data_IF_459377875537
#
_entry.id   IF_459377875537
#
_cell.length_a   1.000
_cell.length_b   1.000
_cell.length_c   1.000
_cell.angle_alpha   90.00
_cell.angle_beta   90.00
_cell.angle_gamma   90.00
#
_symmetry.space_group_name_H-M   'P 1'
#
loop_
_entity.id
_entity.type
_entity.pdbx_description
1 polymer ?
#
# COMPACT_ATOMS: atom_id res chain seq x y z
N UNK A 1 -28.56 -21.87 56.53
CA UNK A 1 -29.20 -23.14 56.73
C UNK A 1 -28.54 -24.43 58.16
N UNK A 2 -27.14 -24.45 57.40
CA UNK A 2 -26.40 -25.45 58.19
C UNK A 2 -25.76 -24.61 59.32
N UNK A 3 -25.39 -23.20 59.43
CA UNK A 3 -25.64 -22.37 60.65
C UNK A 3 -26.37 -22.21 61.74
N UNK A 4 -28.02 -22.68 61.38
CA UNK A 4 -28.97 -22.26 61.75
C UNK A 4 -29.25 -23.73 62.42
N UNK A 5 -29.12 -24.91 61.73
CA UNK A 5 -29.16 -25.90 62.01
C UNK A 5 -28.14 -26.19 62.99
N UNK A 6 -27.11 -26.25 63.19
CA UNK A 6 -25.78 -26.06 64.11
C UNK A 6 -26.67 -25.35 65.05
N UNK A 7 -26.83 -24.56 65.12
CA UNK A 7 -27.04 -23.61 66.46
C UNK A 7 -28.43 -24.33 67.10
N UNK A 8 -29.29 -25.01 66.41
CA UNK A 8 -30.26 -25.77 66.48
C UNK A 8 -29.91 -27.21 67.31
N UNK A 9 -28.83 -27.93 67.01
CA UNK A 9 -28.60 -28.85 67.54
C UNK A 9 -27.37 -28.46 68.73
N UNK A 10 -26.70 -27.64 68.31
CA UNK A 10 -26.06 -27.03 69.99
C UNK A 10 -27.09 -26.67 71.32
N UNK A 11 -27.91 -26.23 71.00
CA UNK A 11 -28.31 -25.71 72.11
C UNK A 11 -29.73 -27.14 72.62
N UNK A 12 -29.99 -28.08 71.39
CA UNK A 12 -30.47 -29.22 72.08
C UNK A 12 -29.78 -30.60 72.49
N UNK A 13 -28.15 -29.91 72.59
CA UNK A 13 -26.98 -30.74 73.04
C UNK A 13 -26.51 -30.15 74.01
N UNK A 14 -27.03 -28.89 74.68
CA UNK A 14 -26.89 -28.61 76.10
C UNK A 14 -27.14 -29.33 77.08
N UNK A 15 -26.62 -30.11 78.43
CA UNK A 15 -26.65 -30.49 79.05
C UNK A 15 -27.16 -30.06 80.38
N UNK A 16 -27.32 -28.55 80.40
CA UNK A 16 -27.49 -27.83 81.51
C UNK A 16 -26.33 -27.81 82.24
N UNK A 17 -25.86 -26.82 83.56
CA UNK A 17 -25.02 -26.52 83.86
C UNK A 17 -24.81 -26.66 84.84
N UNK A 18 -25.53 -27.95 85.96
CA UNK A 18 -24.86 -28.80 86.57
C UNK A 18 -24.38 -30.04 86.10
N UNK A 19 -24.52 -30.74 85.13
CA UNK A 19 -24.37 -31.90 84.36
C UNK A 19 -23.07 -31.57 83.49
N UNK A 20 -22.75 -29.74 82.96
CA UNK A 20 -22.04 -29.23 81.95
C UNK A 20 -20.29 -28.95 82.99
N UNK A 21 -20.82 -28.79 84.64
CA UNK A 21 -19.58 -28.67 85.87
C UNK A 21 -19.14 -29.88 86.01
N UNK A 22 -19.87 -30.79 86.15
CA UNK A 22 -19.24 -31.91 86.53
C UNK A 22 -18.79 -32.62 85.49
N UNK A 23 -19.23 -33.03 84.45
CA UNK A 23 -18.17 -33.31 82.90
C UNK A 23 -16.71 -32.28 82.95
N UNK A 24 -16.77 -31.44 83.33
CA UNK A 24 -15.48 -30.59 83.36
C UNK A 24 -14.80 -30.90 83.98
N UNK A 25 -14.97 -31.21 85.42
CA UNK A 25 -14.27 -31.68 86.70
C UNK A 25 -14.06 -33.03 86.34
N UNK A 26 -14.57 -33.87 85.97
CA UNK A 26 -14.13 -34.89 85.95
C UNK A 26 -13.31 -35.14 84.24
N UNK A 27 -12.93 -33.76 83.50
CA UNK A 27 -12.33 -34.02 82.22
C UNK A 27 -13.01 -34.73 81.45
N UNK A 28 -14.57 -34.77 81.30
CA UNK A 28 -15.81 -35.54 80.39
C UNK A 28 -16.07 -34.75 79.15
N UNK A 29 -16.22 -33.46 79.63
CA UNK A 29 -16.69 -32.58 78.93
C UNK A 29 -16.29 -32.63 76.88
N UNK A 30 -15.21 -33.01 76.50
CA UNK A 30 -14.87 -33.38 75.06
C UNK A 30 -15.43 -34.33 74.88
N UNK A 31 -15.78 -35.74 75.82
CA UNK A 31 -16.22 -36.68 74.93
C UNK A 31 -17.54 -36.99 74.34
N UNK A 32 -17.49 -37.66 73.24
CA UNK A 32 -18.52 -37.83 72.34
C UNK A 32 -19.70 -38.07 72.77
N UNK A 33 -21.14 -37.88 72.26
CA UNK A 33 -22.32 -37.88 73.00
C UNK A 33 -22.63 -39.40 72.01
N UNK A 34 -23.80 -40.34 72.70
CA UNK A 34 -24.20 -41.43 71.77
C UNK A 34 -24.94 -40.80 70.56
N UNK A 35 -25.45 -39.68 70.20
CA UNK A 35 -26.37 -39.22 69.38
C UNK A 35 -24.76 -38.94 68.22
N UNK A 36 -24.39 -38.50 68.63
CA UNK A 36 -23.26 -38.02 67.54
C UNK A 36 -22.69 -39.37 66.66
N UNK A 37 -23.09 -40.75 67.48
CA UNK A 37 -22.16 -41.99 66.61
C UNK A 37 -23.34 -42.67 66.25
N UNK A 38 -24.81 -41.72 65.81
CA UNK A 38 -25.48 -42.80 65.59
C UNK A 38 -26.18 -42.44 64.26
N UNK A 39 -26.36 -43.51 63.57
CA UNK A 39 -26.79 -43.43 62.33
C UNK A 39 -28.36 -44.32 61.86
N UNK A 40 -29.54 -43.91 61.30
CA UNK A 40 -30.79 -44.52 61.67
C UNK A 40 -31.17 -44.28 60.58
N UNK A 41 -32.28 -45.66 59.73
CA UNK A 41 -32.32 -45.53 58.98
C UNK A 41 -33.79 -44.32 58.55
N UNK A 42 -33.59 -43.60 57.31
CA UNK A 42 -34.79 -42.68 57.08
C UNK A 42 -35.87 -42.85 57.48
N UNK A 43 -36.88 -42.31 58.39
CA UNK A 43 -38.03 -41.92 58.84
C UNK A 43 -38.21 -43.02 60.08
N UNK A 44 -37.29 -43.61 60.60
CA UNK A 44 -37.32 -43.97 61.58
C UNK A 44 -36.41 -43.30 63.16
N UNK A 45 -35.93 -42.03 62.84
CA UNK A 45 -35.30 -41.22 63.64
C UNK A 45 -36.15 -40.77 64.76
N UNK A 46 -37.44 -40.55 64.44
CA UNK A 46 -38.33 -40.24 65.48
C UNK A 46 -38.96 -41.19 66.50
N UNK A 47 -38.86 -42.23 66.39
CA UNK A 47 -38.97 -43.36 66.56
C UNK A 47 -37.52 -43.96 67.76
N UNK A 48 -36.43 -44.18 67.21
CA UNK A 48 -34.96 -44.21 67.93
C UNK A 48 -35.05 -43.13 68.91
N UNK A 49 -35.43 -41.68 68.59
CA UNK A 49 -35.17 -40.65 69.64
C UNK A 49 -36.10 -40.47 70.65
N UNK A 50 -37.56 -41.65 70.50
CA UNK A 50 -38.47 -41.45 71.47
C UNK A 50 -38.02 -42.58 72.66
N UNK A 51 -37.29 -44.07 71.80
CA UNK A 51 -36.72 -44.93 72.56
C UNK A 51 -35.91 -44.74 73.88
N UNK A 52 -34.90 -44.15 73.14
CA UNK A 52 -33.33 -42.89 73.47
C UNK A 52 -33.48 -42.22 74.11
N UNK A 53 -34.52 -40.95 74.07
CA UNK A 53 -35.01 -39.61 74.61
C UNK A 53 -33.68 -39.18 75.03
N UNK A 54 -33.45 -38.75 76.50
CA UNK A 54 -32.32 -38.21 76.21
C UNK A 54 -31.01 -38.75 76.72
N UNK A 55 -31.03 -40.14 76.42
CA UNK A 55 -29.74 -41.16 76.28
C UNK A 55 -29.19 -40.65 75.54
N UNK A 56 -30.00 -40.25 74.58
CA UNK A 56 -29.46 -39.98 73.10
C UNK A 56 -28.18 -38.52 73.41
N UNK A 57 -27.92 -37.87 74.56
CA UNK A 57 -26.94 -36.98 75.30
C UNK A 57 -25.90 -37.65 75.74
N UNK A 58 -26.05 -38.82 76.41
CA UNK A 58 -25.20 -39.68 77.16
C UNK A 58 -23.68 -39.68 76.71
N UNK A 59 -22.81 -39.79 77.63
CA UNK A 59 -21.29 -39.58 77.31
C UNK A 59 -21.12 -41.23 77.33
N UNK A 60 -19.95 -40.79 76.24
CA UNK A 60 -19.32 -42.77 76.20
C UNK A 60 -17.76 -42.84 76.90
N UNK A 61 -18.17 -43.68 77.38
CA UNK A 61 -16.80 -44.07 78.69
C UNK A 61 -16.19 -45.52 78.59
N UNK A 62 -15.42 -45.92 78.99
CA UNK A 62 -14.90 -46.94 78.74
C UNK A 62 -14.78 -47.95 79.54
N UNK A 63 -15.30 -47.17 81.04
CA UNK A 63 -16.20 -47.84 82.01
C UNK A 63 -16.48 -46.57 83.47
N UNK A 64 -16.85 -47.83 84.21
CA UNK A 64 -17.88 -46.26 84.97
C UNK A 64 -17.03 -46.19 86.77
N UNK A 65 -16.01 -47.04 86.90
CA UNK A 65 -14.95 -47.12 88.16
C UNK A 65 -14.06 -45.98 88.19
N UNK A 66 -14.22 -45.76 89.42
CA UNK A 66 -13.49 -44.31 90.35
C UNK A 66 -14.70 -43.22 89.98
N UNK A 67 -15.46 -42.67 89.36
CA UNK A 67 -16.46 -41.81 89.02
C UNK A 67 -16.60 -41.47 90.39
N UNK A 68 -16.77 -40.20 90.82
CA UNK A 68 -17.02 -39.54 91.84
C UNK A 68 -18.68 -39.39 92.27
N UNK A 69 -19.46 -39.80 92.24
CA UNK A 69 -21.24 -39.33 91.95
C UNK A 69 -21.64 -38.80 93.44
N UNK A 70 -20.72 -38.82 94.39
CA UNK A 70 -21.04 -38.02 95.61
C UNK A 70 -21.11 -36.10 95.20
N UNK A 71 -20.25 -36.16 94.11
CA UNK A 71 -20.25 -34.39 93.91
C UNK A 71 -21.22 -33.94 93.06
N UNK A 72 -21.88 -35.38 92.54
CA UNK A 72 -23.27 -34.54 91.31
C UNK A 72 -24.30 -34.26 92.20
N UNK A 73 -24.64 -32.74 92.55
CA UNK A 73 -25.25 -32.26 92.88
C UNK A 73 -26.50 -31.98 92.22
N UNK A 74 -26.38 -31.63 91.23
CA UNK A 74 -27.60 -31.41 90.25
C UNK A 74 -27.90 -31.73 88.78
N UNK A 75 -28.62 -32.26 88.57
CA UNK A 75 -28.66 -32.11 86.84
C UNK A 75 -29.64 -33.80 86.69
N UNK A 76 -29.44 -34.60 85.10
CA UNK A 76 -29.93 -35.80 84.63
C UNK A 76 -28.66 -36.11 83.97
N UNK A 77 -27.58 -36.76 84.79
CA UNK A 77 -26.25 -37.59 84.42
C UNK A 77 -26.60 -38.76 83.62
N UNK A 78 -26.10 -38.82 82.47
CA UNK A 78 -26.22 -40.06 81.65
C UNK A 78 -25.20 -40.46 81.22
N UNK A 79 -24.63 -42.07 81.20
CA UNK A 79 -23.03 -42.20 80.86
C UNK A 79 -23.50 -43.73 80.10
N UNK A 80 -22.75 -43.88 79.48
CA UNK A 80 -23.07 -45.11 78.46
C UNK A 80 -21.84 -45.96 78.17
N UNK A 81 -21.18 -47.05 78.65
CA UNK A 81 -20.30 -47.52 78.21
C UNK A 81 -20.08 -48.37 76.81
N UNK A 82 -19.25 -47.98 76.30
CA UNK A 82 -19.68 -48.76 74.74
C UNK A 82 -19.18 -50.11 74.54
N UNK A 83 -19.79 -51.09 73.73
CA UNK A 83 -19.62 -52.05 73.58
C UNK A 83 -19.77 -52.78 72.35
N UNK A 84 -19.68 -53.83 71.71
CA UNK A 84 -19.39 -54.30 70.01
C UNK A 84 -20.62 -54.12 69.80
N UNK A 85 -21.46 -53.43 69.01
CA UNK A 85 -22.51 -53.26 68.39
C UNK A 85 -23.19 -54.48 67.83
N UNK A 86 -24.30 -55.26 67.99
CA UNK A 86 -25.41 -55.95 67.24
C UNK A 86 -26.31 -55.68 66.85
N UNK A 87 -26.88 -56.78 65.47
CA UNK A 87 -28.12 -56.25 65.10
C UNK A 87 -29.12 -57.59 65.73
N UNK A 88 -30.16 -57.02 65.70
CA UNK A 88 -31.31 -58.37 66.20
C UNK A 88 -32.44 -57.76 65.26
N UNK A 89 -32.61 -58.88 64.30
CA UNK A 89 -33.42 -59.01 62.87
C UNK A 89 -34.68 -58.62 63.57
N UNK A 90 -35.69 -57.46 63.27
CA UNK A 90 -37.24 -57.41 63.73
C UNK A 90 -37.22 -56.74 64.61
N UNK A 91 -35.68 -56.14 65.64
CA UNK A 91 -36.43 -55.37 66.58
C UNK A 91 -35.74 -53.72 65.53
N UNK A 92 -36.43 -52.64 66.63
CA UNK A 92 -35.60 -51.37 66.10
C UNK A 92 -33.99 -50.86 66.46
N UNK A 93 -33.22 -52.09 66.81
CA UNK A 93 -32.06 -51.95 66.70
C UNK A 93 -31.70 -52.51 65.35
N UNK A 94 -32.58 -53.17 64.57
CA UNK A 94 -32.07 -53.18 62.80
C UNK A 94 -32.13 -51.95 62.41
N UNK A 95 -32.80 -50.65 62.34
CA UNK A 95 -33.06 -49.83 62.02
C UNK A 95 -31.98 -48.05 62.60
N UNK A 96 -31.13 -49.27 62.89
CA UNK A 96 -29.64 -48.35 63.32
C UNK A 96 -28.18 -48.64 63.41
N UNK A 97 -27.32 -47.95 63.09
CA UNK A 97 -26.27 -48.11 62.71
C UNK A 97 -25.22 -47.30 63.99
N UNK A 98 -24.92 -47.81 64.75
CA UNK A 98 -24.05 -47.52 65.71
C UNK A 98 -22.57 -48.27 66.03
N UNK A 99 -21.85 -47.84 66.48
CA UNK A 99 -20.51 -48.34 67.24
C UNK A 99 -20.63 -49.14 68.45
N UNK A 100 -22.25 -48.34 69.15
CA UNK A 100 -21.67 -48.80 70.60
C UNK A 100 -23.42 -49.69 70.45
N UNK A 101 -23.36 -51.27 71.03
CA UNK A 101 -24.05 -52.11 71.54
C UNK A 101 -25.61 -51.21 72.20
N UNK A 102 -26.96 -51.14 71.37
CA UNK A 102 -28.40 -50.36 72.02
C UNK A 102 -28.81 -51.53 72.39
N UNK A 103 -28.09 -52.78 72.22
CA UNK A 103 -29.55 -54.05 72.30
C UNK A 103 -30.14 -54.04 73.56
N UNK A 104 -29.43 -53.29 74.44
CA UNK A 104 -30.87 -53.28 76.30
C UNK A 104 -31.99 -52.13 76.12
N UNK A 105 -31.39 -51.04 75.23
CA UNK A 105 -32.27 -50.08 74.29
C UNK A 105 -33.52 -50.50 73.76
N UNK A 106 -32.88 -51.13 72.57
CA UNK A 106 -33.62 -51.06 71.41
C UNK A 106 -33.91 -52.51 70.83
N UNK A 107 -33.38 -53.74 71.68
CA UNK A 107 -33.48 -55.12 70.69
C UNK A 107 -34.44 -55.72 71.11
N UNK A 108 -35.43 -54.71 72.43
CA UNK A 108 -36.51 -55.66 72.28
C UNK A 108 -37.81 -54.59 71.64
N UNK A 109 -37.68 -53.81 71.28
CA UNK A 109 -38.58 -52.58 71.05
C UNK A 109 -38.78 -53.52 69.51
N UNK A 110 -39.75 -53.65 69.01
CA UNK A 110 -40.34 -54.20 67.14
C UNK A 110 -41.27 -52.70 66.86
N UNK A 111 -40.55 -52.64 65.66
CA UNK A 111 -40.91 -51.43 64.89
C UNK A 111 -41.83 -51.54 64.00
N UNK A 112 -43.25 -50.89 64.13
CA UNK A 112 -44.67 -51.38 63.27
C UNK A 112 -44.69 -49.65 62.51
N UNK A 113 -45.52 -49.45 61.31
CA UNK A 113 -45.58 -48.64 60.62
C UNK A 113 -46.31 -47.17 61.26
N UNK A 114 -47.39 -47.93 61.76
CA UNK A 114 -48.77 -46.69 62.84
C UNK A 114 -49.07 -47.31 63.92
N UNK A 115 -49.79 -46.45 64.62
CA UNK A 115 -50.21 -46.77 65.64
C UNK A 115 -51.37 -47.73 66.05
N UNK A 116 -52.02 -47.91 65.12
CA UNK A 116 -52.85 -48.88 64.97
C UNK A 116 -52.60 -50.27 65.03
N UNK A 117 -51.20 -50.47 64.48
CA UNK A 117 -50.57 -52.00 64.43
C UNK A 117 -50.00 -52.07 65.39
N UNK A 118 -49.47 -51.24 66.18
CA UNK A 118 -48.82 -50.91 67.69
C UNK A 118 -49.90 -50.98 68.75
N UNK A 119 -51.37 -50.77 68.77
CA UNK A 119 -52.07 -51.44 69.67
C UNK A 119 -53.25 -52.52 69.31
N UNK A 120 -53.19 -52.73 67.63
CA UNK A 120 -53.36 -54.63 67.68
C UNK A 120 -52.39 -55.68 68.10
N UNK A 121 -51.06 -55.30 68.31
CA UNK A 121 -49.98 -56.31 68.59
C UNK A 121 -49.84 -55.99 69.88
N UNK A 122 -50.46 -54.98 70.68
CA UNK A 122 -49.96 -55.23 71.88
C UNK A 122 -50.39 -56.61 72.95
N UNK A 123 -51.75 -56.73 73.15
CA UNK A 123 -52.05 -58.45 73.51
C UNK A 123 -51.01 -59.53 73.15
N UNK A 124 -50.24 -59.51 72.14
CA UNK A 124 -49.30 -60.65 71.70
C UNK A 124 -47.68 -60.19 72.61
N UNK A 125 -47.93 -59.08 73.02
CA UNK A 125 -45.92 -58.64 73.41
C UNK A 125 -45.92 -59.52 74.96
N UNK A 126 -44.56 -59.98 75.01
CA UNK A 126 -43.81 -60.63 75.51
C UNK A 126 -43.80 -60.37 76.92
N UNK A 127 -43.07 -60.57 77.94
CA UNK A 127 -42.13 -59.41 79.10
C UNK A 127 -41.07 -58.82 78.56
N UNK A 128 -41.03 -57.77 79.17
CA UNK A 128 -40.31 -56.47 78.39
C UNK A 128 -39.98 -56.31 76.99
N UNK A 129 -41.33 -56.61 76.18
CA UNK A 129 -40.87 -56.23 74.73
C UNK A 129 -42.09 -55.15 74.40
N UNK A 130 -42.22 -54.38 73.36
CA UNK A 130 -42.71 -53.31 73.21
C UNK A 130 -42.89 -52.88 72.04
N UNK A 131 -43.89 -52.03 71.28
CA UNK A 131 -43.81 -52.01 69.86
C UNK A 131 -43.87 -50.64 69.65
N UNK A 132 -43.39 -50.04 68.60
CA UNK A 132 -43.03 -48.66 68.16
C UNK A 132 -43.28 -48.50 66.97
N UNK A 133 -44.25 -47.27 66.43
CA UNK A 133 -44.42 -46.72 65.18
C UNK A 133 -43.62 -45.84 64.79
N UNK A 134 -43.55 -45.78 63.53
CA UNK A 134 -42.29 -45.03 62.86
C UNK A 134 -42.93 -43.00 63.25
N UNK A 135 -43.80 -43.14 63.65
CA UNK A 135 -44.75 -41.37 64.47
C UNK A 135 -44.12 -41.30 65.58
N UNK A 136 -43.67 -41.89 66.59
CA UNK A 136 -43.13 -42.08 67.41
C UNK A 136 -43.94 -42.48 68.60
N UNK A 137 -45.12 -43.17 68.27
CA UNK A 137 -45.76 -43.76 69.92
C UNK A 137 -45.39 -45.04 69.90
N UNK A 138 -44.75 -45.27 71.47
CA UNK A 138 -44.41 -46.66 71.97
C UNK A 138 -45.28 -47.26 73.00
N UNK A 139 -45.49 -48.21 72.68
CA UNK A 139 -46.71 -49.36 73.22
C UNK A 139 -46.14 -49.91 73.95
N UNK A 140 -46.03 -50.24 74.93
CA UNK A 140 -46.14 -51.18 75.74
C UNK A 140 -47.08 -52.40 76.42
N UNK A 141 -47.57 -53.45 77.05
CA UNK A 141 -48.38 -54.13 77.18
C UNK A 141 -49.21 -53.06 78.41
N UNK A 142 -48.45 -52.15 78.98
CA UNK A 142 -49.28 -51.49 80.25
C UNK A 142 -49.47 -49.96 80.41
N UNK A 143 -48.41 -49.21 79.17
CA UNK A 143 -48.28 -48.17 78.52
C UNK A 143 -48.20 -48.06 76.97
N UNK A 144 -48.59 -46.66 76.88
CA UNK A 144 -48.74 -46.32 75.79
C UNK A 144 -47.77 -44.18 75.76
N UNK A 145 -46.24 -44.18 75.39
CA UNK A 145 -46.28 -43.13 75.25
C UNK A 145 -45.83 -42.51 73.91
N UNK A 146 -46.18 -41.03 74.04
CA UNK A 146 -46.42 -40.10 73.39
C UNK A 146 -45.47 -39.12 73.11
N UNK A 147 -44.33 -38.78 72.46
CA UNK A 147 -43.73 -37.39 72.37
C UNK A 147 -44.15 -36.75 71.63
N UNK A 148 -44.19 -35.65 71.71
CA UNK A 148 -44.78 -34.35 70.67
C UNK A 148 -43.41 -33.19 71.18
N UNK A 149 -42.43 -33.25 71.05
CA UNK A 149 -41.18 -32.24 71.30
C UNK A 149 -42.10 -31.05 70.81
N UNK A 150 -41.47 -30.05 71.54
CA UNK A 150 -41.31 -28.72 71.36
C UNK A 150 -40.26 -28.62 70.01
N UNK A 151 -40.21 -27.83 69.00
CA UNK A 151 -39.56 -27.84 67.58
C UNK A 151 -37.65 -27.75 68.38
N UNK A 152 -37.18 -27.58 69.37
CA UNK A 152 -35.57 -27.29 69.88
C UNK A 152 -35.51 -28.90 70.23
N UNK A 153 -36.12 -29.67 70.71
CA UNK A 153 -35.99 -31.14 71.50
C UNK A 153 -36.14 -32.03 70.50
N UNK A 154 -37.00 -32.27 69.56
CA UNK A 154 -37.45 -33.08 68.32
C UNK A 154 -36.49 -33.01 67.01
N UNK A 155 -36.09 -34.34 66.87
CA UNK A 155 -35.41 -34.63 65.72
C UNK A 155 -33.67 -34.25 65.72
N UNK A 156 -33.30 -34.26 66.78
CA UNK A 156 -32.10 -34.52 66.66
C UNK A 156 -31.10 -35.33 65.90
N UNK A 157 -31.76 -36.28 65.92
CA UNK A 157 -30.86 -37.36 64.71
C UNK A 157 -30.95 -37.05 63.46
N UNK A 158 -32.03 -36.81 63.28
CA UNK A 158 -32.79 -36.11 61.64
C UNK A 158 -32.01 -34.41 61.23
N UNK A 159 -31.83 -34.01 62.44
CA UNK A 159 -31.08 -32.54 62.13
C UNK A 159 -29.59 -32.90 61.78
N UNK A 160 -28.74 -34.10 62.63
CA UNK A 160 -27.76 -34.23 62.84
C UNK A 160 -27.51 -34.52 61.63
N UNK A 161 -28.21 -35.73 60.86
CA UNK A 161 -28.00 -36.11 59.35
C UNK A 161 -28.18 -35.04 58.46
N UNK A 162 -28.54 -34.70 58.19
CA UNK A 162 -29.39 -33.16 57.51
C UNK A 162 -28.09 -32.51 57.63
N UNK A 163 -27.16 -32.17 58.57
CA UNK A 163 -26.45 -31.17 58.59
C UNK A 163 -24.87 -31.95 58.23
N UNK A 164 -24.98 -33.04 58.60
CA UNK A 164 -23.50 -34.19 57.95
C UNK A 164 -23.85 -34.20 56.65
N UNK A 165 -25.01 -34.27 55.31
CA UNK A 165 -25.09 -34.26 54.18
C UNK A 165 -25.38 -32.79 53.23
N UNK A 166 -25.69 -31.68 54.22
CA UNK A 166 -25.95 -30.54 54.01
C UNK A 166 -23.96 -29.78 54.07
N UNK A 167 -23.03 -30.40 55.18
CA UNK A 167 -21.92 -30.29 54.86
C UNK A 167 -20.94 -31.04 53.77
N UNK A 168 -21.05 -32.19 53.05
CA UNK A 168 -21.03 -32.95 52.60
C UNK A 168 -21.08 -32.21 50.60
N UNK A 169 -22.62 -31.72 50.69
CA UNK A 169 -23.32 -30.80 49.61
C UNK A 169 -22.33 -29.51 49.76
N UNK A 170 -21.82 -28.82 50.83
CA UNK A 170 -21.22 -27.86 50.55
C UNK A 170 -20.07 -28.10 50.35
N UNK A 171 -19.22 -28.89 50.51
CA UNK A 171 -17.59 -28.99 50.42
C UNK A 171 -17.38 -29.82 48.93
N UNK A 172 -18.21 -30.39 48.44
CA UNK A 172 -18.37 -30.66 46.78
C UNK A 172 -18.64 -29.51 45.92
N UNK A 173 -19.53 -28.72 46.79
CA UNK A 173 -19.67 -27.46 45.77
C UNK A 173 -18.58 -26.30 46.10
N UNK A 174 -17.62 -26.15 47.10
CA UNK A 174 -16.78 -25.51 46.99
C UNK A 174 -15.57 -25.85 46.31
N UNK A 175 -15.33 -27.46 46.26
CA UNK A 175 -14.34 -28.09 45.48
C UNK A 175 -14.98 -27.65 43.74
N UNK A 176 -16.37 -27.36 43.38
CA UNK A 176 -16.30 -27.29 42.19
C UNK A 176 -15.88 -26.28 42.06
N UNK A 177 -16.32 -25.04 43.02
CA UNK A 177 -16.07 -23.42 42.59
C UNK A 177 -14.70 -23.25 41.97
N UNK A 178 -14.07 -24.10 43.02
CA UNK A 178 -12.27 -23.57 43.25
C UNK A 178 -11.81 -24.29 41.63
N UNK A 179 -12.23 -24.99 41.01
CA UNK A 179 -12.19 -25.82 39.77
C UNK A 179 -12.82 -25.28 38.53
N UNK A 180 -13.74 -24.42 38.99
CA UNK A 180 -14.37 -23.53 37.97
C UNK A 180 -13.78 -22.32 37.71
N UNK A 181 -13.22 -21.36 39.00
CA UNK A 181 -12.48 -20.37 38.99
C UNK A 181 -11.13 -20.40 38.13
N UNK A 182 -10.23 -21.56 38.31
CA UNK A 182 -8.70 -21.89 38.04
C UNK A 182 -9.03 -22.00 36.45
N UNK A 183 -10.24 -22.43 35.75
CA UNK A 183 -10.47 -22.36 34.74
C UNK A 183 -11.02 -21.27 33.87
N UNK A 184 -11.72 -20.77 34.54
CA UNK A 184 -12.19 -19.21 34.42
C UNK A 184 -10.53 -18.55 33.77
N UNK A 185 -9.78 -18.54 34.73
CA UNK A 185 -8.86 -17.74 34.65
C UNK A 185 -7.75 -18.38 33.55
N UNK A 186 -7.54 -19.52 33.63
CA UNK A 186 -6.53 -19.91 32.61
C UNK A 186 -6.87 -19.40 30.98
N UNK A 187 -8.43 -19.42 31.07
CA UNK A 187 -9.63 -19.02 29.83
C UNK A 187 -9.13 -17.16 29.33
N UNK A 188 -9.12 -16.47 30.55
CA UNK A 188 -9.18 -15.08 30.61
C UNK A 188 -7.91 -14.83 30.23
N UNK A 189 -6.28 -15.73 30.68
CA UNK A 189 -5.13 -15.28 30.32
C UNK A 189 -5.24 -15.99 28.76
N UNK A 190 -5.20 -17.22 28.14
CA UNK A 190 -5.57 -17.75 26.87
C UNK A 190 -5.93 -16.34 26.16
N UNK A 191 -7.24 -15.56 26.34
CA UNK A 191 -7.93 -14.69 25.66
C UNK A 191 -6.87 -13.57 25.76
N UNK A 192 -6.47 -13.34 26.68
CA UNK A 192 -5.18 -11.82 26.43
C UNK A 192 -4.04 -12.26 25.57
N UNK A 193 -3.68 -13.47 25.27
CA UNK A 193 -2.92 -13.96 24.48
C UNK A 193 -2.59 -14.05 22.78
N UNK A 194 -4.02 -14.87 22.77
CA UNK A 194 -4.53 -14.41 21.19
C UNK A 194 -5.14 -12.59 20.95
N UNK A 195 -5.53 -12.47 22.03
CA UNK A 195 -6.40 -10.61 21.67
C UNK A 195 -4.67 -9.94 20.86
N UNK A 196 -3.22 -10.15 21.78
CA UNK A 196 -1.98 -9.65 21.86
C UNK A 196 -1.55 -9.98 20.10
N UNK A 197 -1.46 -11.33 20.21
CA UNK A 197 -1.05 -12.12 18.36
C UNK A 197 -2.02 -11.38 17.76
N UNK A 198 -3.01 -11.19 18.06
CA UNK A 198 -4.48 -10.81 17.14
C UNK A 198 -3.72 -9.36 16.99
N UNK A 199 -3.77 -8.38 17.76
CA UNK A 199 -3.08 -7.18 17.48
C UNK A 199 -1.46 -7.08 16.67
N UNK A 200 -0.48 -7.57 17.07
CA UNK A 200 0.08 -8.01 16.44
C UNK A 200 0.77 -8.13 14.64
N UNK A 201 -0.28 -9.56 14.73
CA UNK A 201 -0.83 -9.44 13.38
C UNK A 201 -1.23 -8.64 12.53
N UNK A 202 -2.04 -7.69 13.11
CA UNK A 202 -2.58 -6.48 12.44
C UNK A 202 -1.73 -5.23 12.21
N UNK A 203 -0.36 -5.12 12.92
CA UNK A 203 0.70 -4.34 12.82
C UNK A 203 1.39 -4.45 11.87
N UNK A 204 1.74 -5.85 12.00
CA UNK A 204 2.19 -6.45 10.48
C UNK A 204 1.88 -6.72 9.25
N UNK A 205 0.17 -7.21 9.07
CA UNK A 205 -0.61 -6.21 7.75
C UNK A 205 -0.40 -4.86 7.47
N UNK A 206 -0.60 -4.08 8.35
CA UNK A 206 -0.53 -2.76 8.22
C UNK A 206 0.60 -2.13 7.51
N UNK A 207 2.26 -2.73 7.97
CA UNK A 207 3.53 -1.99 7.78
C UNK A 207 3.35 -3.01 6.70
N UNK A 208 3.35 -4.13 6.04
CA UNK A 208 3.23 -5.29 4.80
C UNK A 208 2.21 -4.28 3.58
N UNK A 209 0.73 -3.82 4.19
CA UNK A 209 0.07 -3.18 3.14
C UNK A 209 0.41 -2.09 2.54
N UNK A 210 1.47 -1.00 3.45
CA UNK A 210 2.30 0.19 3.64
C UNK A 210 3.37 0.19 2.60
N UNK A 211 3.87 -0.95 2.68
CA UNK A 211 5.44 -1.27 1.96
C UNK A 211 4.96 -1.80 0.42
N UNK A 212 3.75 -2.99 0.00
CA UNK A 212 3.33 -2.99 -0.58
C UNK A 212 2.83 -1.42 -1.99
N UNK A 213 2.21 -0.35 -1.05
CA UNK A 213 1.32 0.35 -1.75
C UNK A 213 3.05 1.49 -1.79
N UNK A 214 3.96 1.62 -1.04
CA UNK A 214 4.83 2.15 -1.96
C UNK A 214 5.98 1.79 -3.33
N UNK A 215 5.65 0.26 -3.24
CA UNK A 215 6.46 -0.50 -3.82
C UNK A 215 5.63 -0.43 -5.08
N UNK A 216 4.42 -0.17 -5.20
CA UNK A 216 3.44 -0.16 -6.53
C UNK A 216 3.51 1.21 -6.78
N UNK A 217 3.64 2.34 -5.90
CA UNK A 217 3.68 3.63 -6.21
C UNK A 217 5.73 4.01 -6.91
N UNK A 218 6.43 3.15 -6.62
CA UNK A 218 7.38 3.30 -7.50
C UNK A 218 7.50 2.33 -8.73
N UNK A 219 6.62 1.52 -8.83
CA UNK A 219 6.58 0.89 -10.05
C UNK A 219 6.09 0.98 -10.84
N UNK A 220 4.68 2.14 -10.69
CA UNK A 220 3.72 3.27 -11.39
C UNK A 220 4.34 4.17 -11.88
N UNK A 221 5.51 4.95 -10.94
CA UNK A 221 6.25 6.44 -11.54
C UNK A 221 7.62 5.55 -12.72
N UNK A 222 7.94 4.38 -12.13
CA UNK A 222 9.05 4.07 -13.49
C UNK A 222 8.43 3.62 -14.87
N UNK A 223 7.35 3.29 -14.39
CA UNK A 223 6.22 2.92 -15.63
C UNK A 223 6.10 4.23 -16.63
N UNK A 224 5.73 4.99 -15.85
CA UNK A 224 5.36 6.57 -16.34
C UNK A 224 6.13 7.07 -17.01
N UNK A 225 7.67 6.83 -16.34
CA UNK A 225 9.15 7.11 -16.94
C UNK A 225 9.70 6.55 -18.31
N UNK A 226 9.74 5.40 -18.42
CA UNK A 226 9.38 4.66 -19.09
C UNK A 226 8.26 4.82 -20.55
N UNK A 227 7.48 5.07 -20.30
CA UNK A 227 6.24 5.36 -21.64
C UNK A 227 7.07 6.96 -21.67
N UNK A 228 7.28 8.04 -20.87
CA UNK A 228 7.33 9.18 -21.61
C UNK A 228 8.61 9.04 -22.14
N UNK A 229 10.15 8.46 -21.72
CA UNK A 229 11.60 8.13 -22.51
C UNK A 229 11.07 7.65 -23.94
N UNK A 230 10.09 6.55 -23.69
CA UNK A 230 9.89 6.21 -25.47
C UNK A 230 8.86 6.99 -26.20
N UNK A 231 8.16 7.53 -25.92
CA UNK A 231 7.68 9.08 -26.68
C UNK A 231 8.65 9.75 -27.04
N UNK A 232 9.25 10.26 -26.21
CA UNK A 232 10.38 11.16 -26.44
C UNK A 232 11.49 10.38 -27.41
N UNK A 233 11.62 9.24 -27.26
CA UNK A 233 12.35 8.32 -28.52
C UNK A 233 12.16 8.33 -29.77
N UNK A 234 11.41 8.38 -29.53
CA UNK A 234 10.18 8.04 -31.41
C UNK A 234 10.38 9.29 -31.87
N UNK A 235 9.97 10.66 -31.06
CA UNK A 235 9.64 11.48 -31.60
C UNK A 235 11.27 12.19 -32.33
N UNK A 236 12.44 11.68 -31.45
CA UNK A 236 13.81 11.99 -31.32
C UNK A 236 14.44 11.32 -32.87
N UNK A 237 13.34 10.25 -32.68
CA UNK A 237 14.30 9.29 -34.34
C UNK A 237 13.00 9.92 -35.38
N UNK A 238 12.20 10.44 -35.51
CA UNK A 238 11.74 11.04 -36.54
C UNK A 238 12.29 12.12 -36.93
N UNK A 239 12.66 13.22 -35.54
CA UNK A 239 13.43 14.15 -35.79
C UNK A 239 14.61 14.09 -36.78
N UNK A 240 15.11 13.05 -36.25
CA UNK A 240 16.66 12.77 -36.96
C UNK A 240 16.31 12.46 -38.31
N UNK A 241 15.49 11.44 -38.66
CA UNK A 241 14.84 10.94 -40.09
C UNK A 241 14.61 12.28 -41.22
N UNK A 242 13.64 13.21 -40.65
CA UNK A 242 13.54 14.47 -40.96
C UNK A 242 14.82 15.33 -41.80
N UNK A 243 15.54 15.26 -40.73
CA UNK A 243 17.00 16.20 -40.71
C UNK A 243 18.02 15.43 -41.28
N UNK A 244 17.89 14.35 -41.83
CA UNK A 244 18.66 13.87 -42.56
C UNK A 244 18.23 13.43 -44.11
N UNK A 245 16.73 13.73 -44.07
CA UNK A 245 16.14 13.92 -45.09
C UNK A 245 16.47 15.62 -46.36
N UNK A 246 16.70 16.35 -45.17
CA UNK A 246 17.02 17.94 -45.70
C UNK A 246 17.91 17.77 -46.16
N UNK A 247 18.99 17.42 -44.91
CA UNK A 247 20.51 17.31 -45.31
C UNK A 247 20.66 16.53 -47.12
N UNK A 248 20.16 15.46 -47.05
CA UNK A 248 20.10 15.01 -48.45
C UNK A 248 19.74 16.06 -49.93
N UNK A 249 18.56 16.86 -49.19
CA UNK A 249 17.86 17.77 -50.57
C UNK A 249 18.80 18.79 -50.46
N UNK A 250 19.78 19.11 -49.48
CA UNK A 250 20.60 20.71 -49.32
C UNK A 250 21.86 20.14 -50.10
N UNK A 251 22.42 19.45 -50.32
CA UNK A 251 23.35 18.39 -50.78
C UNK A 251 23.68 18.20 -52.21
N UNK A 252 22.23 17.90 -52.72
CA UNK A 252 21.57 17.77 -53.83
C UNK A 252 21.54 19.10 -54.66
N UNK A 253 20.85 19.85 -53.86
CA UNK A 253 20.82 21.56 -54.48
C UNK A 253 22.09 22.11 -54.37
N UNK A 254 22.95 21.94 -53.60
CA UNK A 254 24.58 22.27 -53.95
C UNK A 254 25.15 21.79 -54.73
N UNK A 255 24.95 20.32 -55.09
CA UNK A 255 25.97 20.13 -56.31
C UNK A 255 24.96 20.34 -57.82
N UNK A 256 23.96 20.76 -57.62
CA UNK A 256 23.30 21.72 -58.84
C UNK A 256 23.64 22.98 -59.23
N UNK A 257 23.79 23.77 -57.93
CA UNK A 257 24.42 24.92 -57.73
C UNK A 257 26.01 25.16 -58.22
N UNK A 258 26.41 24.02 -57.75
CA UNK A 258 28.11 23.97 -58.47
C UNK A 258 28.07 23.27 -59.61
N UNK A 259 27.25 22.82 -60.48
CA UNK A 259 26.93 22.43 -61.74
C UNK A 259 26.99 23.73 -62.66
N UNK A 260 25.98 24.60 -61.99
CA UNK A 260 25.39 25.69 -63.05
C UNK A 260 26.18 27.07 -62.97
N UNK A 261 27.73 26.97 -61.83
CA UNK A 261 28.31 28.10 -61.45
C UNK A 261 29.77 27.54 -62.47
N UNK A 262 29.81 25.82 -62.48
CA UNK A 262 30.64 25.66 -63.40
C UNK A 262 30.57 25.94 -65.22
N UNK A 263 29.21 25.78 -65.37
CA UNK A 263 28.52 26.36 -67.01
C UNK A 263 28.78 27.73 -67.04
N UNK A 264 28.46 28.14 -66.09
CA UNK A 264 28.57 30.15 -65.89
C UNK A 264 30.03 30.03 -66.42
N UNK A 265 30.82 29.82 -65.30
CA UNK A 265 32.24 29.98 -65.65
C UNK A 265 33.17 29.65 -67.00
N UNK A 266 32.61 28.44 -67.51
CA UNK A 266 32.70 28.06 -68.77
C UNK A 266 32.51 28.64 -70.19
N UNK A 267 31.16 29.23 -70.04
CA UNK A 267 30.68 30.22 -71.15
C UNK A 267 31.14 31.67 -70.98
N UNK A 268 31.45 32.26 -69.50
CA UNK A 268 32.26 33.11 -69.58
C UNK A 268 33.76 32.83 -70.37
N UNK A 269 34.77 31.78 -69.91
CA UNK A 269 35.85 31.32 -70.75
C UNK A 269 35.50 31.49 -72.22
N UNK A 270 34.68 31.12 -72.78
CA UNK A 270 34.32 30.74 -74.68
C UNK A 270 34.06 32.47 -74.88
N UNK A 271 33.34 33.59 -73.99
CA UNK A 271 32.89 34.30 -73.99
C UNK A 271 34.00 35.13 -74.33
N UNK A 272 34.94 35.47 -73.38
CA UNK A 272 36.37 36.04 -73.38
C UNK A 272 36.82 35.55 -74.13
N UNK A 273 37.18 34.34 -74.96
CA UNK A 273 38.07 33.81 -76.18
C UNK A 273 37.49 34.62 -77.63
N UNK A 274 36.19 34.49 -77.98
CA UNK A 274 35.42 35.17 -78.70
C UNK A 274 35.62 36.80 -78.70
N UNK A 275 35.71 37.30 -77.49
CA UNK A 275 35.67 38.98 -77.57
C UNK A 275 37.35 39.29 -77.51
N UNK A 276 38.79 38.64 -77.13
CA UNK A 276 40.00 38.82 -78.19
C UNK A 276 39.79 38.57 -79.41
N UNK A 277 38.99 37.28 -79.99
CA UNK A 277 39.04 37.34 -81.64
C UNK A 277 38.63 37.94 -82.24
N UNK A 278 37.22 39.02 -82.06
CA UNK A 278 36.58 40.12 -82.33
C UNK A 278 37.46 41.64 -81.87
N UNK A 279 38.00 41.32 -80.67
CA UNK A 279 38.98 42.39 -80.82
C UNK A 279 40.02 42.64 -81.59
N UNK A 280 40.74 41.11 -81.84
CA UNK A 280 42.09 41.22 -82.53
C UNK A 280 41.35 41.40 -84.40
N UNK A 281 40.42 41.33 -84.94
CA UNK A 281 39.40 41.37 -86.26
C UNK A 281 39.64 42.83 -86.43
N UNK A 282 38.94 43.09 -85.30
CA UNK A 282 38.28 44.99 -85.65
C UNK A 282 39.70 45.51 -85.53
N UNK A 283 40.94 45.15 -84.74
CA UNK A 283 42.09 46.18 -85.18
C UNK A 283 42.52 45.84 -86.28
N UNK A 284 43.07 44.39 -86.78
CA UNK A 284 43.38 44.16 -88.32
C UNK A 284 42.33 45.06 -89.27
N UNK A 285 41.23 45.00 -89.30
CA UNK A 285 40.04 46.30 -90.03
C UNK A 285 40.29 47.39 -89.87
N UNK A 286 40.42 47.68 -89.01
CA UNK A 286 41.16 49.23 -88.40
C UNK A 286 42.23 49.90 -89.03
N UNK A 287 43.61 48.81 -89.06
CA UNK A 287 44.79 48.59 -89.76
C UNK A 287 44.27 48.54 -91.35
N UNK A 288 43.34 47.92 -91.50
CA UNK A 288 42.97 47.90 -93.25
C UNK A 288 42.74 48.97 -93.67
N UNK A 289 41.98 49.63 -92.76
CA UNK A 289 41.06 50.52 -93.29
C UNK A 289 42.47 52.06 -93.15
N UNK A 290 42.88 52.26 -92.15
CA UNK A 290 44.24 53.26 -92.52
C UNK A 290 44.93 53.05 -93.31
N UNK A 291 45.55 52.25 -93.44
CA UNK A 291 46.57 51.42 -95.18
C UNK A 291 45.81 52.36 -96.50
N UNK A 292 44.39 51.61 -96.69
CA UNK A 292 43.42 52.31 -97.46
C UNK A 292 43.33 53.38 -97.88
N UNK A 293 43.08 54.62 -96.50
CA UNK A 293 42.86 56.06 -96.08
C UNK A 293 43.93 56.81 -96.45
N UNK A 294 45.27 56.27 -96.40
CA UNK A 294 46.58 56.60 -96.50
C UNK A 294 47.01 56.01 -97.80
N UNK A 295 47.19 55.03 -98.80
CA UNK A 295 46.90 54.68 -100.13
C UNK A 295 45.92 55.99 -100.89
N UNK A 296 44.76 55.93 -100.52
CA UNK A 296 43.65 56.88 -100.96
C UNK A 296 44.48 58.50 -101.07
N UNK A 297 44.66 58.60 -99.70
CA UNK A 297 45.36 60.29 -99.64
C UNK A 297 47.00 60.51 -100.72
N UNK A 298 47.53 59.47 -100.68
CA UNK A 298 48.62 59.35 -101.74
C UNK A 298 48.16 59.43 -103.21
N UNK A 299 47.35 58.62 -104.03
CA UNK A 299 46.96 58.82 -104.89
C UNK A 299 45.68 60.13 -105.58
N UNK A 300 45.41 60.46 -104.41
CA UNK A 300 44.83 61.88 -104.40
C UNK A 300 46.20 62.96 -104.74
N UNK A 301 47.11 62.97 -103.73
CA UNK A 301 48.37 63.69 -103.91
C UNK A 301 48.82 63.72 -105.15
N UNK A 302 48.97 62.68 -106.19
CA UNK A 302 49.63 62.16 -107.02
C UNK A 302 48.77 62.84 -108.49
N UNK A 303 47.43 62.55 -108.13
CA UNK A 303 46.50 62.70 -108.95
C UNK A 303 46.62 64.62 -108.72
N UNK A 304 46.47 65.39 -107.75
CA UNK A 304 46.62 66.55 -107.95
C UNK A 304 48.14 67.01 -108.28
N UNK A 305 49.35 66.05 -108.21
CA UNK A 305 50.42 66.87 -108.50
C UNK A 305 50.78 66.74 -109.95
N UNK A 306 49.87 65.47 -110.29
CA UNK A 306 50.18 65.48 -111.61
C UNK A 306 48.62 66.41 -112.76
N UNK A 307 47.76 66.85 -112.56
CA UNK A 307 46.99 67.90 -112.40
C UNK A 307 47.68 69.45 -112.78
N UNK A 308 48.39 69.77 -111.20
CA UNK A 308 49.64 70.38 -111.62
C UNK A 308 50.33 70.72 -112.85
N UNK A 309 51.06 69.72 -112.78
CA UNK A 309 52.39 69.45 -114.03
C UNK A 309 51.17 69.56 -115.40
N UNK A 310 49.90 69.00 -115.35
CA UNK A 310 49.71 69.05 -116.79
C UNK A 310 48.65 71.05 -116.88
N UNK A 311 48.49 71.35 -116.05
CA UNK A 311 48.48 72.93 -115.88
C UNK A 311 49.61 73.44 -116.11
N UNK A 312 50.15 73.03 -116.07
CA UNK A 312 52.20 73.96 -115.97
C UNK A 312 52.72 73.59 -117.78
N UNK A 313 52.33 72.01 -117.96
CA UNK A 313 52.63 72.00 -119.07
C UNK A 313 51.81 72.62 -119.71
N UNK A 314 49.81 72.85 -119.93
CA UNK A 314 49.50 73.57 -120.77
C UNK A 314 49.82 75.30 -120.70
N UNK A 315 50.48 75.44 -119.56
CA UNK A 315 50.79 77.10 -119.48
C UNK A 315 52.36 77.47 -120.73
N UNK A 316 52.66 76.28 -120.50
CA UNK A 316 54.16 76.42 -121.32
C UNK A 316 53.51 76.56 -122.89
N UNK A 317 52.91 75.35 -122.97
CA UNK A 317 52.62 74.97 -124.41
C UNK A 317 51.29 76.64 -125.11
N UNK A 318 50.41 76.47 -124.32
CA UNK A 318 50.19 78.48 -124.39
C UNK A 318 51.03 79.52 -124.82
N UNK A 319 52.23 79.31 -123.55
CA UNK A 319 53.15 80.27 -124.22
C UNK A 319 54.30 80.42 -125.12
N UNK A 320 54.84 78.93 -125.31
CA UNK A 320 55.61 78.97 -126.72
C UNK A 320 54.10 78.92 -127.84
N UNK A 321 53.52 78.53 -128.22
CA UNK A 321 52.48 78.95 -129.16
C UNK A 321 52.12 80.22 -129.19
N UNK A 322 51.64 81.65 -128.09
CA UNK A 322 52.06 82.67 -128.12
C UNK A 322 53.45 83.28 -128.89
N UNK A 323 54.36 82.92 -127.88
CA UNK A 323 55.89 82.74 -128.92
C UNK A 323 55.82 82.58 -130.61
N UNK A 324 55.04 81.92 -130.52
CA UNK A 324 55.03 81.64 -132.37
C UNK A 324 54.77 82.32 -132.86
N UNK A 325 53.16 82.99 -132.71
CA UNK A 325 52.06 83.91 -133.08
C UNK A 325 52.81 85.23 -132.99
N UNK A 326 53.39 85.35 -132.25
CA UNK A 326 54.30 86.25 -132.07
C UNK A 326 55.55 87.02 -133.13
N UNK A 327 56.16 85.82 -133.11
CA UNK A 327 57.34 85.50 -134.41
C UNK A 327 56.98 85.34 -135.46
N UNK A 328 55.59 84.61 -135.83
CA UNK A 328 54.90 85.04 -136.97
C UNK A 328 54.55 86.39 -137.78
N UNK A 329 54.06 87.09 -136.55
CA UNK A 329 53.77 88.56 -136.81
C UNK A 329 54.83 89.29 -137.43
N UNK A 330 55.93 88.78 -136.29
CA UNK A 330 57.17 89.81 -136.51
C UNK A 330 57.63 89.33 -137.72
N UNK A 331 57.51 88.41 -139.23
CA UNK A 331 57.89 87.92 -140.14
C UNK A 331 56.78 88.54 -141.06
N UNK A 332 55.67 88.78 -140.73
CA UNK A 332 55.40 89.24 -141.82
C UNK A 332 55.24 90.77 -141.64
N UNK A 333 55.43 91.47 -140.89
CA UNK A 333 55.81 92.66 -140.46
C UNK A 333 57.61 93.12 -141.77
N UNK A 334 58.08 92.14 -140.90
CA UNK A 334 59.36 92.08 -141.97
C UNK A 334 59.04 92.37 -143.76
N UNK A 335 57.97 91.27 -144.10
CA UNK A 335 57.95 91.69 -145.53
C UNK A 335 57.05 92.86 -145.29
N UNK A 336 56.37 93.02 -144.74
CA UNK A 336 55.62 94.31 -145.48
C UNK A 336 56.61 95.19 -145.38
N UNK A 337 57.52 95.45 -144.47
CA UNK A 337 58.84 96.30 -144.39
C UNK A 337 59.80 96.12 -145.91
N UNK A 338 60.04 94.88 -146.33
CA UNK A 338 60.33 95.17 -147.39
C UNK A 338 59.67 95.48 -148.72
N UNK A 339 58.41 94.80 -148.84
CA UNK A 339 57.72 95.81 -150.02
C UNK A 339 57.43 97.18 -150.02
N UNK A 340 57.74 98.06 -148.92
CA UNK A 340 57.77 99.33 -148.67
C UNK A 340 58.56 100.07 -148.87
N UNK A 341 59.67 99.56 -148.12
CA UNK A 341 61.35 99.89 -149.11
C UNK A 341 61.35 99.99 -150.60
N UNK A 342 60.58 98.73 -151.38
CA UNK A 342 60.72 98.56 -152.77
C UNK A 342 60.03 99.55 -153.37
N UNK A 343 58.47 99.85 -153.17
CA UNK A 343 58.15 101.22 -153.71
C UNK A 343 58.77 102.24 -153.34
N UNK A 344 59.33 102.48 -152.14
CA UNK A 344 59.93 104.22 -151.84
C UNK A 344 61.19 104.35 -152.81
N UNK A 345 61.38 103.39 -153.64
CA UNK A 345 62.85 103.24 -154.55
C UNK A 345 62.50 103.44 -155.97
N UNK A 346 60.97 103.38 -156.12
CA UNK A 346 60.75 103.53 -157.58
C UNK A 346 59.50 105.19 -157.77
N UNK A 347 59.44 104.98 -156.76
CA UNK A 347 58.25 107.03 -156.48
C UNK A 347 59.72 108.43 -156.70
N UNK A 348 61.26 108.19 -156.28
CA UNK A 348 61.96 108.76 -156.62
C UNK A 348 62.69 108.71 -157.59
N UNK A 349 62.35 108.16 -158.55
CA UNK A 349 63.21 108.63 -159.88
C UNK A 349 62.33 109.51 -161.07
N UNK A 350 61.25 110.10 -160.43
CA UNK A 350 60.52 110.26 -161.51
C UNK A 350 59.92 111.94 -161.55
N UNK A 351 60.58 112.70 -160.62
CA UNK A 351 61.13 114.22 -160.75
C UNK A 351 62.35 114.44 -160.94
N UNK A 352 63.12 113.98 -161.79
CA UNK A 352 64.80 114.28 -162.27
C UNK A 352 64.06 114.35 -163.64
N UNK A 353 62.89 113.77 -164.40
CA UNK A 353 62.73 114.04 -165.71
C UNK A 353 62.20 115.31 -165.99
N UNK A 354 61.36 116.04 -165.26
CA UNK A 354 60.65 117.03 -165.47
C UNK A 354 61.14 118.40 -165.25
N UNK A 355 62.46 118.38 -164.67
CA UNK A 355 62.65 119.59 -164.93
C UNK A 355 64.39 119.52 -165.87
N UNK A 356 64.66 118.55 -166.47
CA UNK A 356 64.85 118.58 -168.14
C UNK A 356 64.49 119.46 -169.01
N UNK A 357 63.01 119.30 -168.89
CA UNK A 357 61.97 119.48 -169.88
C UNK A 357 61.54 120.78 -170.43
N UNK A 358 62.01 121.92 -169.08
CA UNK A 358 61.40 123.14 -169.72
C UNK A 358 62.96 124.19 -169.82
N UNK A 359 63.72 123.28 -170.35
CA UNK A 359 65.10 124.44 -171.50
C UNK A 359 64.84 124.73 -172.51
N UNK A 360 63.22 124.24 -173.67
CA UNK A 360 63.27 125.27 -174.60
C UNK A 360 61.90 125.73 -174.26
#
# INVERSE_FOLDING_TARGET
RITSLEALQQAAMDPGKGVSEWLREHQLDQRPRLAEGLRVEPGWELAVETVLSADLQAVLLDGFDGLDMGGFEQGDLRLVSPSTSISIAGSLLDKVESATDLSSWLGRVRPVETLDQALAGRAALADGESLISRDGYWVGRYFLRVRRAAEAESGLLARGQELERLQDERDEREADLELQDERLDQLREAQRQLEDEREQQRRRQQDEARQQAELKAKLSASQARLEQLSVRRRRLDEELAELAAQRGLETEQLAEARLQLQDALDAMALDTEQREVLLASRDGLREKLDRVRQEARQHKDQAHQLAVRVGSLKAQHDSTRQALERLEQQFERAIERREQLSLNLEEGEAPLEELRMKLE
#
